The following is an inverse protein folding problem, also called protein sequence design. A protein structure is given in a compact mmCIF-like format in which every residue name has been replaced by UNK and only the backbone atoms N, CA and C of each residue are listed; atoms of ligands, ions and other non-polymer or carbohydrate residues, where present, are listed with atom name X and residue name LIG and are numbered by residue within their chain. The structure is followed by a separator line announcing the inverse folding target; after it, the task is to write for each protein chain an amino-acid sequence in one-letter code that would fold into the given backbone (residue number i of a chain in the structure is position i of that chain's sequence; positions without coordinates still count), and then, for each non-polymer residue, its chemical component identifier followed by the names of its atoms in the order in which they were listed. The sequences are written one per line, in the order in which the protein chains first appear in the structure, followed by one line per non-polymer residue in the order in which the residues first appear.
data_IF_594986511803
#
_entry.id   IF_594986511803
#
_cell.length_a   1.000
_cell.length_b   1.000
_cell.length_c   1.000
_cell.angle_alpha   90.00
_cell.angle_beta   90.00
_cell.angle_gamma   90.00
#
_symmetry.space_group_name_H-M   'P 1'
#
loop_
_entity.id
_entity.type
_entity.pdbx_description
1 polymer ?
#
# COMPACT_ATOMS: atom_id res chain seq x y z
N UNK A 1 -28.50 -30.21 -16.19
CA UNK A 1 -26.71 -30.12 -16.73
C UNK A 1 -26.30 -28.54 -16.64
N UNK A 2 -26.31 -27.57 -16.86
CA UNK A 2 -25.82 -26.09 -17.30
C UNK A 2 -26.72 -25.26 -16.17
N UNK A 3 -28.45 -25.77 -16.56
CA UNK A 3 -28.93 -24.79 -15.10
C UNK A 3 -28.54 -25.29 -13.48
N UNK A 4 -28.17 -26.90 -13.15
CA UNK A 4 -28.09 -27.22 -12.02
C UNK A 4 -26.60 -26.55 -11.73
N UNK A 5 -25.68 -26.32 -12.43
CA UNK A 5 -24.29 -26.00 -12.28
C UNK A 5 -24.81 -23.88 -11.65
N UNK A 6 -25.69 -23.64 -12.76
CA UNK A 6 -26.48 -22.22 -12.37
C UNK A 6 -26.88 -22.14 -10.63
N UNK A 7 -27.83 -23.19 -10.68
CA UNK A 7 -28.33 -23.09 -9.27
C UNK A 7 -27.40 -23.29 -7.77
N UNK A 8 -26.30 -24.54 -8.33
CA UNK A 8 -25.37 -24.69 -7.74
C UNK A 8 -24.66 -23.65 -7.20
N UNK A 9 -24.01 -22.43 -8.02
CA UNK A 9 -23.58 -21.27 -7.66
C UNK A 9 -24.74 -20.36 -6.92
N UNK A 10 -25.83 -20.21 -7.18
CA UNK A 10 -26.81 -19.39 -6.36
C UNK A 10 -27.47 -19.94 -4.90
N UNK A 11 -27.03 -21.26 -4.81
CA UNK A 11 -26.94 -21.82 -3.15
C UNK A 11 -28.46 -22.86 -3.17
N UNK A 12 -28.94 -22.41 -4.59
CA UNK A 12 -30.43 -23.36 -5.07
C UNK A 12 -30.06 -24.72 -5.25
N UNK A 13 -31.14 -25.70 -4.66
CA UNK A 13 -31.37 -26.94 -5.10
C UNK A 13 -31.03 -27.59 -6.80
N UNK A 14 -29.96 -28.12 -7.11
CA UNK A 14 -29.92 -28.44 -8.45
C UNK A 14 -31.10 -29.14 -9.04
N UNK A 15 -32.38 -28.84 -8.93
CA UNK A 15 -33.74 -29.74 -9.47
C UNK A 15 -34.12 -29.20 -11.19
N UNK A 16 -34.21 -29.41 -11.23
CA UNK A 16 -35.70 -29.29 -12.81
C UNK A 16 -36.88 -28.19 -12.04
N UNK A 17 -37.23 -28.73 -11.40
CA UNK A 17 -38.77 -27.98 -10.88
C UNK A 17 -38.21 -26.74 -10.50
N UNK A 18 -36.97 -26.51 -9.82
CA UNK A 18 -36.48 -25.33 -9.71
C UNK A 18 -35.61 -24.64 -10.06
N UNK A 19 -35.15 -24.91 -11.13
CA UNK A 19 -34.57 -24.45 -12.37
C UNK A 19 -35.59 -23.77 -13.39
N UNK A 20 -36.58 -24.26 -13.58
CA UNK A 20 -37.63 -23.88 -14.01
C UNK A 20 -38.36 -22.59 -13.61
N UNK A 21 -38.80 -22.78 -12.55
CA UNK A 21 -39.00 -21.53 -11.24
C UNK A 21 -38.11 -20.64 -11.47
N UNK A 22 -36.95 -20.66 -11.20
CA UNK A 22 -36.12 -19.15 -11.61
C UNK A 22 -35.78 -19.10 -12.65
N UNK A 23 -36.29 -19.79 -14.07
CA UNK A 23 -35.74 -19.32 -15.29
C UNK A 23 -37.46 -18.78 -15.50
N UNK A 24 -38.84 -18.65 -14.85
CA UNK A 24 -39.87 -17.99 -14.73
C UNK A 24 -39.77 -16.82 -14.42
N UNK A 25 -38.69 -16.02 -13.46
CA UNK A 25 -38.48 -15.19 -12.31
C UNK A 25 -38.45 -13.92 -13.59
N UNK A 26 -38.82 -13.01 -13.55
CA UNK A 26 -38.09 -11.67 -14.59
C UNK A 26 -36.74 -10.99 -13.93
N UNK A 27 -36.67 -11.31 -13.00
CA UNK A 27 -35.46 -10.83 -12.13
C UNK A 27 -34.02 -11.66 -12.33
N UNK A 28 -34.01 -12.62 -12.79
CA UNK A 28 -33.06 -13.84 -12.94
C UNK A 28 -32.00 -13.56 -13.42
N UNK A 29 -31.85 -12.97 -14.26
CA UNK A 29 -30.68 -12.52 -14.89
C UNK A 29 -29.75 -10.62 -14.33
N UNK A 30 -30.70 -10.05 -14.15
CA UNK A 30 -30.57 -9.12 -12.96
C UNK A 30 -29.70 -10.15 -12.16
N UNK A 31 -29.70 -10.80 -10.88
CA UNK A 31 -29.36 -11.82 -10.30
C UNK A 31 -28.11 -12.51 -10.45
N UNK A 32 -28.00 -13.18 -11.88
CA UNK A 32 -26.93 -13.33 -12.25
C UNK A 32 -25.58 -12.54 -12.53
N UNK A 33 -26.41 -11.03 -13.28
CA UNK A 33 -25.14 -10.05 -13.29
C UNK A 33 -24.73 -9.38 -12.31
N UNK A 34 -25.87 -9.08 -10.88
CA UNK A 34 -24.95 -8.98 -9.42
C UNK A 34 -24.33 -9.46 -9.13
N UNK A 35 -24.54 -10.60 -9.44
CA UNK A 35 -24.06 -11.92 -8.12
C UNK A 35 -22.60 -11.86 -7.60
N UNK A 36 -22.73 -11.61 -6.54
CA UNK A 36 -21.46 -11.60 -5.92
C UNK A 36 -20.05 -12.92 -5.72
N UNK A 37 -19.69 -13.13 -7.08
CA UNK A 37 -17.91 -13.41 -7.82
C UNK A 37 -17.02 -13.29 -6.77
N UNK A 38 -17.04 -12.58 -5.58
CA UNK A 38 -15.81 -12.18 -4.68
C UNK A 38 -16.24 -13.19 -3.50
N UNK A 39 -17.29 -13.72 -3.25
CA UNK A 39 -17.72 -14.36 -1.95
C UNK A 39 -18.10 -15.75 -2.21
N UNK A 40 -17.69 -16.80 -3.10
CA UNK A 40 -18.26 -18.17 -3.63
C UNK A 40 -17.38 -18.51 -2.74
N UNK A 41 -18.01 -20.07 -1.55
CA UNK A 41 -17.34 -21.08 -0.71
C UNK A 41 -16.93 -22.14 -1.26
N UNK A 42 -15.50 -22.45 -0.91
CA UNK A 42 -14.94 -23.67 -1.55
C UNK A 42 -15.61 -25.15 -2.12
N UNK A 43 -17.14 -25.22 -1.46
CA UNK A 43 -17.20 -26.45 -1.48
C UNK A 43 -17.92 -25.86 -2.39
N UNK A 44 -19.06 -24.87 -3.02
CA UNK A 44 -19.31 -24.61 -4.06
C UNK A 44 -18.73 -24.18 -5.33
N UNK A 45 -17.53 -23.58 -5.16
CA UNK A 45 -16.60 -23.93 -6.70
C UNK A 45 -15.93 -25.72 -6.50
N UNK A 46 -15.85 -26.04 -5.90
CA UNK A 46 -15.55 -27.94 -6.12
C UNK A 46 -16.65 -28.60 -7.08
N UNK A 47 -18.13 -28.04 -6.00
CA UNK A 47 -18.74 -28.80 -7.02
C UNK A 47 -19.60 -28.12 -8.49
N UNK A 48 -19.34 -27.21 -8.84
CA UNK A 48 -19.41 -26.63 -10.05
C UNK A 48 -18.59 -27.02 -10.76
N UNK A 49 -16.87 -27.12 -10.23
CA UNK A 49 -15.81 -27.77 -11.32
C UNK A 49 -15.89 -29.03 -11.56
N UNK A 50 -16.93 -29.68 -10.80
CA UNK A 50 -17.24 -31.26 -11.19
C UNK A 50 -18.15 -31.13 -12.89
N UNK A 51 -18.88 -30.35 -13.03
CA UNK A 51 -19.59 -29.88 -13.87
C UNK A 51 -18.47 -29.10 -15.51
N UNK A 52 -18.15 -28.23 -15.01
CA UNK A 52 -16.70 -27.39 -15.61
C UNK A 52 -15.75 -28.45 -16.45
N UNK A 53 -15.42 -29.36 -15.95
CA UNK A 53 -14.75 -30.46 -16.31
C UNK A 53 -14.93 -31.38 -17.31
N UNK A 54 -16.37 -31.67 -17.63
CA UNK A 54 -16.68 -32.60 -18.46
C UNK A 54 -16.97 -31.78 -19.55
N UNK A 55 -16.73 -32.88 -20.88
CA UNK A 55 -16.54 -32.19 -22.35
C UNK A 55 -17.48 -31.73 -22.37
N UNK A 56 -18.75 -32.29 -22.35
CA UNK A 56 -20.21 -32.05 -22.65
C UNK A 56 -20.68 -30.41 -22.11
N UNK A 57 -20.09 -30.02 -21.14
CA UNK A 57 -19.54 -28.51 -20.33
C UNK A 57 -19.30 -27.38 -21.60
N UNK A 58 -18.99 -27.68 -22.69
CA UNK A 58 -18.28 -27.48 -23.47
C UNK A 58 -19.31 -26.21 -24.07
N UNK A 59 -19.04 -25.07 -23.96
CA UNK A 59 -19.82 -23.61 -24.75
C UNK A 59 -20.29 -24.38 -25.79
N UNK A 60 -19.50 -24.47 -26.93
CA UNK A 60 -19.39 -24.66 -28.05
C UNK A 60 -20.15 -25.76 -28.56
N UNK A 61 -20.25 -27.56 -27.60
CA UNK A 61 -21.04 -28.33 -27.42
C UNK A 61 -22.34 -27.34 -27.08
N UNK A 62 -22.98 -27.20 -25.86
CA UNK A 62 -23.43 -26.90 -25.26
C UNK A 62 -24.81 -25.83 -26.00
N UNK A 63 -23.85 -24.99 -27.07
CA UNK A 63 -24.22 -23.96 -27.77
C UNK A 63 -25.49 -24.57 -29.18
N UNK A 64 -24.73 -26.21 -29.89
CA UNK A 64 -25.12 -26.75 -30.56
C UNK A 64 -26.80 -26.94 -30.23
N UNK A 65 -26.68 -26.98 -29.07
CA UNK A 65 -28.59 -27.00 -28.64
C UNK A 65 -29.40 -25.90 -28.18
N UNK A 66 -28.72 -24.93 -27.34
CA UNK A 66 -29.82 -23.91 -27.16
C UNK A 66 -28.38 -22.33 -27.17
N UNK A 67 -28.46 -21.40 -27.45
CA UNK A 67 -27.88 -20.20 -27.41
C UNK A 67 -27.71 -19.71 -25.87
N UNK A 68 -28.96 -19.59 -25.57
CA UNK A 68 -28.97 -19.54 -23.96
C UNK A 68 -28.47 -20.10 -23.25
N UNK A 69 -28.34 -21.49 -23.49
CA UNK A 69 -27.43 -22.48 -22.69
C UNK A 69 -26.34 -21.83 -22.86
N UNK A 70 -25.41 -21.99 -24.30
CA UNK A 70 -24.40 -21.18 -24.60
C UNK A 70 -23.57 -20.55 -23.41
N UNK A 71 -24.78 -18.87 -23.45
CA UNK A 71 -24.63 -17.38 -22.82
C UNK A 71 -24.10 -17.83 -20.99
N UNK A 72 -25.52 -19.15 -20.63
CA UNK A 72 -25.49 -19.77 -18.95
C UNK A 72 -23.79 -20.48 -19.25
N UNK A 73 -23.40 -21.10 -19.96
CA UNK A 73 -22.19 -22.19 -19.74
C UNK A 73 -21.12 -21.03 -19.83
N UNK A 74 -20.79 -20.24 -20.24
CA UNK A 74 -20.26 -19.06 -20.50
C UNK A 74 -19.84 -18.32 -19.15
N UNK A 75 -21.08 -18.15 -18.66
CA UNK A 75 -21.02 -17.44 -17.41
C UNK A 75 -20.65 -18.36 -16.23
N UNK A 76 -21.36 -19.56 -16.50
CA UNK A 76 -20.60 -20.50 -15.21
C UNK A 76 -19.17 -20.82 -14.84
N UNK A 77 -18.64 -20.86 -16.35
CA UNK A 77 -16.95 -21.33 -16.79
C UNK A 77 -16.26 -20.01 -15.91
N UNK A 78 -16.52 -18.90 -16.54
CA UNK A 78 -16.53 -17.50 -16.06
C UNK A 78 -16.30 -17.29 -14.38
N UNK A 79 -17.36 -17.40 -13.84
CA UNK A 79 -17.36 -17.34 -12.43
C UNK A 79 -16.06 -18.03 -11.67
N UNK A 80 -16.59 -19.68 -11.85
CA UNK A 80 -15.62 -20.47 -11.48
C UNK A 80 -13.94 -20.53 -11.70
N UNK A 81 -13.66 -20.16 -12.90
CA UNK A 81 -12.45 -19.12 -13.06
C UNK A 81 -12.04 -17.89 -12.29
N UNK A 82 -13.35 -17.35 -12.27
CA UNK A 82 -12.69 -15.67 -11.39
C UNK A 82 -12.78 -16.22 -9.95
N UNK A 83 -13.52 -17.06 -9.58
CA UNK A 83 -13.29 -17.60 -8.11
C UNK A 83 -12.02 -17.99 -6.99
N UNK A 84 -11.20 -19.06 -8.07
CA UNK A 84 -10.22 -20.13 -8.28
C UNK A 84 -9.16 -18.89 -8.37
N UNK A 85 -9.01 -17.91 -9.36
CA UNK A 85 -8.00 -16.64 -9.25
C UNK A 85 -7.89 -16.38 -7.85
N UNK A 86 -9.30 -15.45 -7.81
CA UNK A 86 -9.44 -13.99 -6.93
C UNK A 86 -8.87 -14.72 -5.33
N UNK A 87 -9.11 -16.11 -4.99
CA UNK A 87 -8.70 -16.76 -3.76
C UNK A 87 -7.02 -16.49 -3.89
N UNK A 88 -6.46 -16.73 -4.60
CA UNK A 88 -5.08 -16.33 -5.10
C UNK A 88 -4.66 -14.97 -4.89
N UNK A 89 -5.46 -13.88 -5.51
CA UNK A 89 -5.07 -12.69 -5.73
C UNK A 89 -5.22 -12.28 -4.83
N UNK A 90 -6.75 -12.42 -3.46
CA UNK A 90 -7.05 -11.68 -2.07
C UNK A 90 -5.92 -12.06 -1.56
N UNK A 91 -5.15 -12.75 -1.45
CA UNK A 91 -4.19 -12.56 0.01
C UNK A 91 -3.43 -12.23 -0.75
N UNK A 92 -2.45 -11.51 -1.87
CA UNK A 92 -1.80 -10.87 -2.14
C UNK A 92 -2.28 -9.30 -2.61
N UNK A 93 -3.60 -9.13 -2.31
CA UNK A 93 -3.63 -7.55 -2.36
C UNK A 93 -3.74 -7.28 -0.56
N UNK A 94 -4.18 -7.85 -0.30
CA UNK A 94 -4.74 -7.89 1.28
C UNK A 94 -2.53 -7.18 1.90
N UNK A 95 -2.20 -8.31 1.63
CA UNK A 95 -0.04 -8.47 1.85
C UNK A 95 0.44 -7.04 0.95
N UNK A 96 -0.23 -6.91 -0.16
CA UNK A 96 0.62 -5.64 -0.65
C UNK A 96 -0.12 -4.49 0.38
N UNK A 97 -1.55 -3.78 0.51
CA UNK A 97 -2.27 -3.12 1.37
C UNK A 97 -1.30 -2.84 2.55
N UNK A 98 -1.13 -4.16 3.62
CA UNK A 98 -0.11 -4.00 4.75
C UNK A 98 1.34 -3.64 4.62
N UNK A 99 1.99 -4.18 3.02
CA UNK A 99 2.65 -3.21 2.95
C UNK A 99 3.18 -2.24 2.68
N UNK A 100 2.28 -1.98 1.92
CA UNK A 100 2.19 -0.07 1.13
C UNK A 100 2.06 0.83 2.64
N UNK A 101 0.95 0.46 3.66
CA UNK A 101 0.83 1.07 4.75
C UNK A 101 2.35 1.10 5.54
N UNK A 102 2.83 -0.17 5.77
CA UNK A 102 4.23 -0.53 6.41
C UNK A 102 5.55 1.13 5.77
N UNK A 103 5.43 1.26 4.35
CA UNK A 103 6.26 1.83 3.81
C UNK A 103 5.71 3.11 4.22
N UNK A 104 4.84 3.56 4.35
CA UNK A 104 4.42 5.00 4.29
C UNK A 104 4.44 5.38 5.50
N UNK A 105 4.14 4.69 7.01
CA UNK A 105 4.71 5.04 8.11
C UNK A 105 6.26 5.03 8.12
N UNK A 106 6.71 4.72 7.22
CA UNK A 106 8.61 4.26 7.66
C UNK A 106 9.21 5.45 6.79
N UNK A 107 8.47 6.05 5.59
CA UNK A 107 8.76 7.26 4.73
C UNK A 107 8.26 8.47 5.87
N UNK A 108 7.41 8.14 6.14
CA UNK A 108 6.96 9.76 6.99
C UNK A 108 8.25 9.75 8.64
N UNK A 109 8.02 8.61 8.92
CA UNK A 109 9.54 8.82 10.25
C UNK A 109 10.82 8.91 9.32
N UNK A 110 11.31 8.84 8.44
CA UNK A 110 12.39 9.18 7.97
C UNK A 110 12.12 10.63 7.35
N UNK A 111 11.43 10.67 6.69
CA UNK A 111 11.02 12.16 6.83
C UNK A 111 11.47 13.51 7.64
N UNK A 112 10.90 12.76 8.83
CA UNK A 112 10.87 13.37 10.48
C UNK A 112 12.38 13.59 10.75
N UNK A 113 12.50 12.24 10.93
CA UNK A 113 14.49 12.17 11.17
C UNK A 113 15.20 13.15 10.22
N UNK A 114 15.12 12.97 8.57
CA UNK A 114 15.91 13.77 8.26
C UNK A 114 15.76 15.72 8.02
N UNK A 115 14.38 15.43 8.50
CA UNK A 115 14.48 17.24 9.08
C UNK A 115 14.67 17.85 10.15
N UNK A 116 15.10 16.80 11.38
CA UNK A 116 16.00 17.01 12.22
C UNK A 116 16.97 17.13 12.05
N UNK A 117 17.62 16.09 11.76
CA UNK A 117 19.20 16.09 11.00
C UNK A 117 19.53 17.25 10.46
N UNK A 118 18.78 17.95 9.78
CA UNK A 118 19.04 19.31 8.47
C UNK A 118 18.60 19.91 9.65
N UNK A 119 17.80 20.73 10.59
CA UNK A 119 17.64 21.31 11.86
C UNK A 119 19.28 21.68 12.92
N UNK A 120 19.84 20.31 12.97
CA UNK A 120 20.47 20.60 13.97
C UNK A 120 22.05 20.44 13.09
N UNK A 121 22.12 20.10 12.44
CA UNK A 121 22.86 20.55 11.17
C UNK A 121 23.75 21.71 10.92
N UNK A 122 22.02 22.88 10.72
CA UNK A 122 22.33 24.14 10.49
C UNK A 122 22.49 24.85 11.89
N UNK A 123 22.07 24.12 13.07
CA UNK A 123 22.42 24.75 14.65
C UNK A 123 23.96 24.83 14.69
N UNK A 124 24.44 23.29 14.42
CA UNK A 124 25.92 23.51 14.46
C UNK A 124 26.61 24.52 13.55
N UNK A 125 26.67 24.62 12.49
CA UNK A 125 27.16 25.52 11.50
C UNK A 125 27.44 26.63 12.08
N UNK A 126 25.97 27.39 12.86
CA UNK A 126 26.07 28.40 13.45
C UNK A 126 26.93 28.79 14.78
N UNK A 127 26.46 27.60 15.38
CA UNK A 127 27.35 27.64 16.42
C UNK A 127 29.06 27.71 16.11
N UNK A 128 29.48 26.79 15.15
CA UNK A 128 30.84 26.48 14.88
C UNK A 128 30.76 28.17 14.83
N UNK A 129 30.55 29.03 13.69
CA UNK A 129 30.83 30.06 13.55
C UNK A 129 30.83 31.14 14.73
N UNK A 130 29.64 31.41 15.52
CA UNK A 130 29.69 32.12 16.95
C UNK A 130 30.80 31.60 17.51
N UNK A 131 31.28 30.20 17.98
CA UNK A 131 32.52 30.03 18.26
C UNK A 131 33.95 30.82 18.22
N UNK A 132 33.79 30.21 16.25
CA UNK A 132 35.05 30.68 15.85
C UNK A 132 35.19 32.72 16.02
N UNK A 133 34.23 33.50 15.60
CA UNK A 133 34.12 34.23 16.23
C UNK A 133 34.66 35.41 17.19
N UNK A 134 34.31 34.34 18.30
CA UNK A 134 34.40 34.55 19.73
C UNK A 134 35.84 34.20 20.11
N UNK A 135 36.56 33.39 19.61
CA UNK A 135 38.09 33.04 19.93
C UNK A 135 38.84 34.18 18.89
N UNK A 136 38.59 34.75 17.78
CA UNK A 136 39.03 35.52 17.41
C UNK A 136 39.09 36.63 18.19
N UNK A 137 37.44 37.31 18.72
CA UNK A 137 37.54 38.22 19.45
C UNK A 137 38.53 38.31 20.85
N UNK A 138 38.56 36.89 21.46
CA UNK A 138 39.18 37.05 22.21
C UNK A 138 40.95 37.02 22.58
N UNK A 139 41.26 36.47 20.98
CA UNK A 139 42.92 36.37 20.86
C UNK A 139 43.01 38.02 20.43
N UNK A 140 42.27 38.91 19.70
CA UNK A 140 42.26 40.49 19.76
C UNK A 140 42.43 41.12 20.55
N UNK A 141 41.65 40.89 21.64
CA UNK A 141 41.70 41.70 23.26
C UNK A 141 42.86 41.33 23.67
N UNK A 142 43.42 39.67 23.79
CA UNK A 142 44.01 39.93 24.43
C UNK A 142 45.84 40.65 23.83
N UNK A 143 45.36 40.43 22.80
CA UNK A 143 46.81 41.21 21.95
C UNK A 143 46.72 42.60 22.82
N UNK A 144 45.78 43.39 22.61
CA UNK A 144 45.19 44.46 23.09
C UNK A 144 45.83 44.76 24.66
N UNK A 145 45.44 44.23 25.25
CA UNK A 145 45.67 43.62 26.74
C UNK A 145 47.25 43.73 27.02
N UNK A 146 47.77 42.94 26.40
CA UNK A 146 49.62 42.57 26.18
C UNK A 146 50.41 43.99 26.04
N UNK A 147 49.61 44.47 24.82
CA UNK A 147 50.39 45.91 24.23
C UNK A 147 49.97 46.86 25.40
N UNK A 148 48.68 47.24 25.24
CA UNK A 148 48.55 48.07 26.75
C UNK A 148 49.35 47.66 27.86
N UNK A 149 49.63 46.66 29.07
CA UNK A 149 50.30 46.43 29.86
C UNK A 149 51.86 47.17 29.36
N UNK A 150 52.29 46.82 28.31
CA UNK A 150 53.84 47.15 27.68
C UNK A 150 53.88 48.61 27.97
N UNK A 151 53.00 49.26 27.15
CA UNK A 151 52.65 50.38 27.22
C UNK A 151 53.02 51.53 28.86
N UNK A 152 51.73 50.35 29.59
CA UNK A 152 52.22 51.01 30.97
C UNK A 152 53.57 51.12 31.57
N UNK A 153 54.14 49.65 31.33
CA UNK A 153 55.45 49.92 32.24
C UNK A 153 56.19 50.80 31.70
N UNK A 154 56.47 51.28 30.34
CA UNK A 154 56.97 51.54 29.87
C UNK A 154 56.99 53.40 30.34
N UNK A 155 55.68 53.65 30.54
CA UNK A 155 54.93 55.21 30.89
C UNK A 155 55.67 54.75 32.40
N UNK A 156 55.21 54.00 33.80
CA UNK A 156 56.28 53.92 34.80
C UNK A 156 57.61 53.93 35.43
N UNK A 157 58.29 53.49 33.79
CA UNK A 157 59.92 53.42 33.90
C UNK A 157 59.97 54.94 33.65
N UNK A 158 59.64 56.11 33.28
CA UNK A 158 59.78 57.05 32.51
C UNK A 158 59.56 57.83 33.50
N UNK A 159 58.54 57.72 34.40
CA UNK A 159 57.93 58.88 35.27
C UNK A 159 59.20 58.58 36.76
N UNK A 160 59.41 57.13 36.90
CA UNK A 160 60.40 56.78 37.61
C UNK A 160 62.01 57.10 37.25
N UNK A 161 62.58 57.32 36.29
CA UNK A 161 63.42 58.41 35.55
C UNK A 161 63.50 59.42 36.03
N UNK A 162 62.56 60.40 35.69
CA UNK A 162 62.72 61.56 35.61
C UNK A 162 62.12 62.29 37.37
N UNK A 163 61.90 61.50 38.09
CA UNK A 163 61.99 61.76 39.45
C UNK A 163 63.11 61.35 40.50
#
# INVERSE_FOLDING_TARGET
MVLEAVLILLQKEPTWAEAKRQLGDQYFLDRLREFDKDNISDKTLKKVGTYTVKPDFDPEIVGTVSAAAKSLCLWVRAIEKYGKIYKIVKPKKERLEEALESLRMKQQILAEARAKLRELSEMIARLQREYDEKVAQKEELERRSRMLQLKLERAEALITGLS
#
